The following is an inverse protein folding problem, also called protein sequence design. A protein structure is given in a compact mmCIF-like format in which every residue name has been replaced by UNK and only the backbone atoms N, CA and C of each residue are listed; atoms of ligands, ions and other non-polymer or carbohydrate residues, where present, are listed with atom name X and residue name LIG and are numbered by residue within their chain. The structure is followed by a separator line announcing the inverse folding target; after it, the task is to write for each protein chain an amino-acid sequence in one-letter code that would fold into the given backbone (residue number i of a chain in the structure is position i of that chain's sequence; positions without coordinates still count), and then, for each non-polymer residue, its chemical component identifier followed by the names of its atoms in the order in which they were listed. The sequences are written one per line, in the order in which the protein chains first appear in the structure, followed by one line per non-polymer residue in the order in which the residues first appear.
data_IF_915175393225
#
_entry.id   IF_915175393225
#
_cell.length_a   1.000
_cell.length_b   1.000
_cell.length_c   1.000
_cell.angle_alpha   90.00
_cell.angle_beta   90.00
_cell.angle_gamma   90.00
#
_symmetry.space_group_name_H-M   'P 1'
#
loop_
_entity.id
_entity.type
_entity.pdbx_description
1 polymer ?
#
# COMPACT_ATOMS: atom_id res chain seq x y z
N UNK A 1 -7.52 1.57 13.89
CA UNK A 1 -7.83 0.04 13.12
C UNK A 1 -8.00 -0.01 11.84
N UNK A 2 -7.74 0.06 10.46
CA UNK A 2 -7.82 0.05 9.18
C UNK A 2 -7.83 -1.80 9.22
N UNK A 3 -9.66 -1.37 8.88
CA UNK A 3 -9.61 -3.05 9.01
C UNK A 3 -9.19 -3.74 7.23
N UNK A 4 -8.86 -5.06 7.18
CA UNK A 4 -8.96 -5.62 6.08
C UNK A 4 -10.01 -5.19 5.18
N UNK A 5 -11.27 -5.02 5.55
CA UNK A 5 -12.51 -4.38 4.75
C UNK A 5 -11.69 -3.35 4.14
N UNK A 6 -11.51 -2.41 4.69
CA UNK A 6 -10.95 -0.85 4.53
C UNK A 6 -9.87 -1.12 3.33
N UNK A 7 -8.85 -2.08 3.55
CA UNK A 7 -7.78 -1.71 2.45
C UNK A 7 -9.05 -3.10 0.89
N UNK A 8 -9.63 -3.86 1.44
CA UNK A 8 -9.57 -4.53 0.49
C UNK A 8 -11.14 -2.98 -0.64
N UNK A 9 -11.56 -2.24 0.46
CA UNK A 9 -12.68 -1.42 -0.52
C UNK A 9 -11.51 -0.32 -1.32
N UNK A 10 -10.39 -0.14 -0.56
CA UNK A 10 -9.37 0.69 -1.34
C UNK A 10 -8.96 0.26 -2.38
N UNK A 11 -8.29 -1.28 -2.61
CA UNK A 11 -7.70 -1.98 -3.58
C UNK A 11 -8.88 -1.92 -4.66
N UNK A 12 -10.16 -2.68 -4.36
CA UNK A 12 -11.33 -2.49 -5.23
C UNK A 12 -11.64 -0.59 -6.29
N UNK A 13 -11.73 0.06 -5.08
CA UNK A 13 -12.26 1.70 -5.29
C UNK A 13 -10.70 1.95 -6.65
N UNK A 14 -9.53 1.98 -6.43
CA UNK A 14 -8.37 2.04 -7.22
C UNK A 14 -8.44 1.40 -8.25
N UNK A 15 -9.18 0.12 -8.47
CA UNK A 15 -9.63 -0.83 -9.79
C UNK A 15 -10.47 -0.56 -10.51
N UNK A 16 -11.48 -0.21 -9.90
CA UNK A 16 -12.95 0.51 -10.57
C UNK A 16 -12.57 1.94 -11.07
N UNK A 17 -12.00 2.71 -10.65
CA UNK A 17 -12.09 4.23 -10.84
C UNK A 17 -11.31 4.19 -12.47
N UNK A 18 -10.58 3.25 -12.15
CA UNK A 18 -10.07 2.99 -13.82
C UNK A 18 -10.29 2.60 -15.16
N UNK A 19 -11.03 1.46 -14.64
CA UNK A 19 -12.02 0.47 -15.61
C UNK A 19 -12.90 1.08 -16.38
N UNK A 20 -12.42 0.90 -18.05
CA UNK A 20 -13.62 1.09 -19.02
C UNK A 20 -14.24 -0.43 -18.79
N UNK A 21 -15.94 -0.16 -18.51
CA UNK A 21 -16.75 -1.75 -18.76
C UNK A 21 -16.44 -2.34 -19.53
N UNK A 22 -15.72 -3.41 -19.41
CA UNK A 22 -15.36 -4.63 -20.22
C UNK A 22 -14.79 -5.97 -19.42
N UNK A 23 -15.71 -6.79 -20.43
CA UNK A 23 -16.02 -8.56 -19.18
C UNK A 23 -14.76 -8.47 -18.74
N UNK A 24 -15.18 -9.23 -17.26
CA UNK A 24 -14.02 -9.44 -16.01
C UNK A 24 -13.30 -10.13 -16.78
N UNK A 25 -11.87 -10.80 -16.40
CA UNK A 25 -11.13 -11.86 -16.94
C UNK A 25 -10.46 -12.59 -15.90
N UNK A 26 -10.27 -13.66 -15.84
CA UNK A 26 -9.45 -14.32 -14.56
C UNK A 26 -7.92 -13.51 -13.90
N UNK A 27 -7.31 -12.83 -15.56
CA UNK A 27 -6.29 -12.32 -14.85
C UNK A 27 -6.33 -10.36 -14.17
N UNK A 28 -7.68 -10.26 -14.45
CA UNK A 28 -8.19 -8.99 -13.98
C UNK A 28 -9.13 -9.06 -12.84
N UNK A 29 -9.23 -10.69 -11.99
CA UNK A 29 -9.25 -10.42 -10.91
C UNK A 29 -7.89 -11.09 -9.87
N UNK A 30 -7.17 -11.82 -11.23
CA UNK A 30 -6.05 -11.80 -10.30
C UNK A 30 -5.17 -10.47 -9.73
N UNK A 31 -5.09 -9.46 -10.89
CA UNK A 31 -4.60 -8.34 -10.62
C UNK A 31 -5.46 -7.25 -9.27
N UNK A 32 -6.84 -7.30 -9.19
CA UNK A 32 -7.66 -7.04 -7.90
C UNK A 32 -7.11 -7.70 -7.08
N UNK A 33 -6.52 -8.93 -6.52
CA UNK A 33 -6.23 -9.24 -5.58
C UNK A 33 -4.68 -9.17 -5.35
N UNK A 34 -4.18 -8.93 -6.25
CA UNK A 34 -2.84 -8.18 -5.69
C UNK A 34 -3.25 -6.73 -5.21
N UNK A 35 -3.87 -5.72 -5.95
CA UNK A 35 -4.01 -4.53 -5.38
C UNK A 35 -4.16 -4.48 -3.97
N UNK A 36 -5.09 -5.60 -3.49
CA UNK A 36 -5.43 -5.62 -2.25
C UNK A 36 -4.35 -5.92 -0.84
N UNK A 37 -3.40 -7.30 -1.84
CA UNK A 37 -2.54 -7.76 -1.26
C UNK A 37 -1.25 -6.45 -0.88
N UNK A 38 -1.20 -5.39 -1.70
CA UNK A 38 -0.32 -4.48 -1.62
C UNK A 38 -0.85 -3.57 -0.70
N UNK A 39 -2.32 -3.17 -0.80
CA UNK A 39 -2.79 -2.32 0.07
C UNK A 39 -2.98 -2.57 1.59
N UNK A 40 -2.73 -4.10 2.05
CA UNK A 40 -2.58 -4.57 3.21
C UNK A 40 -0.95 -4.83 3.71
N UNK A 41 -0.03 -4.35 2.84
CA UNK A 41 1.64 -4.87 3.11
C UNK A 41 1.90 -3.85 4.31
N UNK A 42 1.64 -2.65 4.59
CA UNK A 42 1.72 -2.07 5.51
C UNK A 42 1.23 -2.63 6.92
N UNK A 43 0.22 -3.36 6.51
CA UNK A 43 -0.33 -4.06 7.87
C UNK A 43 0.62 -5.27 8.19
N UNK A 44 1.37 -5.45 7.50
CA UNK A 44 2.18 -6.75 7.83
C UNK A 44 3.47 -6.80 9.09
N UNK A 45 3.64 -5.46 9.90
CA UNK A 45 4.27 -5.27 10.79
C UNK A 45 3.44 -5.66 12.20
N UNK A 46 2.20 -6.01 11.98
CA UNK A 46 1.27 -6.43 12.64
C UNK A 46 1.10 -8.03 12.88
N UNK A 47 1.62 -8.52 11.67
CA UNK A 47 1.87 -10.08 11.60
C UNK A 47 3.49 -10.29 12.08
N UNK A 48 4.52 -9.51 11.89
CA UNK A 48 5.95 -10.06 11.59
C UNK A 48 6.05 -9.37 13.67
N UNK A 49 5.50 -8.38 14.32
CA UNK A 49 5.29 -8.47 15.39
C UNK A 49 5.41 -9.35 16.29
N UNK A 50 4.45 -10.41 15.80
CA UNK A 50 3.73 -11.52 16.23
C UNK A 50 4.66 -12.43 16.44
N UNK A 51 5.49 -12.34 15.58
CA UNK A 51 6.72 -13.68 15.33
C UNK A 51 7.88 -13.39 16.33
N UNK A 52 8.11 -12.20 16.48
CA UNK A 52 8.86 -11.95 17.72
C UNK A 52 10.36 -11.51 17.00
N UNK A 53 9.97 -10.65 15.83
CA UNK A 53 11.58 -10.78 15.08
C UNK A 53 11.58 -9.14 14.50
N UNK A 54 10.55 -8.49 15.06
CA UNK A 54 10.42 -6.69 14.88
C UNK A 54 10.11 -6.35 16.68
N UNK A 55 11.02 -6.14 17.45
CA UNK A 55 10.36 -5.73 18.56
C UNK A 55 9.34 -4.40 19.02
N UNK A 56 8.68 -5.04 19.08
CA UNK A 56 7.44 -4.08 19.78
C UNK A 56 7.72 -3.06 21.04
N UNK A 57 8.73 -3.07 21.53
CA UNK A 57 9.44 -2.17 22.21
C UNK A 57 9.36 -1.02 22.68
N UNK A 58 9.88 -0.85 21.08
CA UNK A 58 9.79 0.96 20.23
C UNK A 58 8.76 1.38 19.38
N UNK A 59 7.57 0.40 19.43
CA UNK A 59 6.69 1.50 18.97
C UNK A 59 6.80 1.80 17.46
N UNK A 60 7.72 1.37 16.47
CA UNK A 60 8.20 2.04 15.43
C UNK A 60 7.67 0.59 14.40
N UNK A 61 6.26 2.07 13.60
CA UNK A 61 5.64 0.67 12.42
C UNK A 61 6.50 0.91 10.90
N UNK A 62 7.32 0.58 11.13
CA UNK A 62 8.49 -0.05 10.26
C UNK A 62 8.25 0.13 8.46
N UNK A 63 7.12 -0.89 7.71
CA UNK A 63 6.26 -0.66 6.91
C UNK A 63 5.80 0.32 6.73
N UNK A 64 5.42 1.08 7.62
CA UNK A 64 4.77 2.85 7.82
C UNK A 64 5.74 3.75 7.36
N UNK A 65 6.74 3.54 6.12
CA UNK A 65 8.00 4.58 5.48
C UNK A 65 7.25 4.60 4.45
N UNK A 66 8.23 5.79 3.91
CA UNK A 66 7.66 6.28 2.29
C UNK A 66 8.16 4.67 1.38
N UNK A 67 9.81 4.53 1.94
CA UNK A 67 10.57 3.32 1.66
C UNK A 67 9.47 2.12 1.59
N UNK A 68 9.05 1.67 2.67
CA UNK A 68 8.37 1.00 2.36
C UNK A 68 7.22 0.64 1.43
N UNK A 69 6.65 1.69 1.56
CA UNK A 69 5.62 1.65 0.31
C UNK A 69 5.99 2.07 -1.49
N UNK A 70 7.51 2.32 -1.20
CA UNK A 70 7.71 2.57 -2.64
C UNK A 70 8.51 0.85 -3.16
N UNK A 71 8.72 -0.22 -1.99
CA UNK A 71 9.44 -1.79 -2.40
C UNK A 71 8.23 -2.41 -3.23
N UNK A 72 7.18 -2.69 -3.12
CA UNK A 72 6.27 -3.34 -3.58
C UNK A 72 5.65 -3.27 -4.63
N UNK A 73 6.02 -1.22 -5.27
CA UNK A 73 5.12 -0.75 -6.42
C UNK A 73 6.33 -1.20 -7.17
N UNK A 74 7.34 -1.08 -6.90
CA UNK A 74 8.96 -0.76 -7.93
C UNK A 74 8.92 -2.03 -8.26
N UNK A 75 8.77 -3.34 -7.35
CA UNK A 75 8.86 -4.92 -7.56
C UNK A 75 8.13 -5.41 -8.61
N UNK A 76 6.42 -4.61 -8.67
CA UNK A 76 5.53 -4.51 -9.20
C UNK A 76 5.60 -3.98 -10.80
N UNK A 77 6.00 -3.25 -11.15
CA UNK A 77 6.44 -1.86 -12.04
C UNK A 77 7.56 -2.74 -13.07
N UNK A 78 8.47 -3.56 -12.28
CA UNK A 78 9.59 -4.41 -13.02
C UNK A 78 9.09 -5.73 -13.44
N UNK A 79 7.86 -6.52 -12.70
CA UNK A 79 7.12 -7.57 -13.06
C UNK A 79 6.44 -7.22 -14.46
N UNK A 80 5.42 -5.94 -14.75
CA UNK A 80 4.89 -5.38 -15.61
C UNK A 80 5.18 -5.51 -17.12
N UNK A 81 6.75 -4.67 -16.28
CA UNK A 81 7.82 -4.77 -17.56
C UNK A 81 8.26 -6.11 -18.16
N UNK A 82 8.56 -7.20 -17.54
CA UNK A 82 9.22 -8.38 -17.91
C UNK A 82 8.08 -9.32 -18.25
N UNK A 83 6.69 -9.13 -17.86
CA UNK A 83 5.63 -9.55 -18.61
C UNK A 83 4.95 -9.22 -19.73
N UNK A 84 5.66 -8.37 -20.27
CA UNK A 84 5.86 -7.52 -21.53
C UNK A 84 3.92 -7.00 -21.85
N UNK A 85 3.91 -6.38 -20.87
CA UNK A 85 2.38 -5.71 -20.74
C UNK A 85 2.22 -4.71 -21.71
N UNK A 86 1.04 -4.63 -22.41
CA UNK A 86 0.68 -3.36 -23.27
C UNK A 86 1.14 -1.99 -22.55
N UNK A 87 1.39 -0.70 -23.20
CA UNK A 87 1.72 0.31 -22.50
C UNK A 87 0.54 0.74 -21.91
N UNK A 88 -0.37 1.20 -22.32
CA UNK A 88 -1.33 1.28 -21.53
C UNK A 88 -1.92 0.98 -20.75
N UNK A 89 -2.10 -0.42 -20.63
CA UNK A 89 -2.34 -1.45 -19.34
C UNK A 89 -1.39 -0.93 -18.51
N UNK A 90 -0.10 -1.07 -18.86
CA UNK A 90 0.90 -0.75 -17.79
C UNK A 90 1.05 0.71 -17.29
N UNK A 91 0.79 1.22 -17.70
CA UNK A 91 0.31 2.83 -17.00
C UNK A 91 -0.47 2.65 -16.05
N UNK A 92 -1.51 2.22 -16.34
CA UNK A 92 -2.65 2.44 -15.89
C UNK A 92 -2.41 1.69 -14.54
N UNK A 93 -2.02 0.20 -14.55
CA UNK A 93 -1.59 -0.80 -13.43
C UNK A 93 -0.52 -0.21 -12.60
N UNK A 94 0.27 0.49 -13.50
CA UNK A 94 1.63 1.53 -12.81
C UNK A 94 0.54 2.73 -11.18
N UNK A 95 0.12 3.16 -11.91
CA UNK A 95 -0.67 4.65 -11.56
C UNK A 95 -1.77 3.10 -10.12
N UNK A 96 -2.21 2.45 -10.54
CA UNK A 96 -3.05 1.79 -9.16
C UNK A 96 -2.27 1.00 -8.42
N UNK A 97 -1.34 0.36 -8.83
CA UNK A 97 -0.53 -0.09 -7.48
C UNK A 97 0.16 0.96 -6.71
N UNK A 98 0.56 2.39 -7.15
CA UNK A 98 1.18 3.55 -6.43
C UNK A 98 -0.04 3.85 -5.45
N UNK A 99 -1.15 4.01 -5.86
CA UNK A 99 -2.10 4.48 -4.94
C UNK A 99 -2.76 3.79 -3.89
N UNK A 100 -2.92 2.23 -4.03
CA UNK A 100 -2.84 1.43 -3.49
C UNK A 100 -1.82 1.30 -2.27
N UNK A 101 -0.44 1.80 -3.27
CA UNK A 101 0.30 1.20 -1.87
C UNK A 101 0.50 2.14 -0.86
N UNK A 102 0.13 3.63 -1.36
CA UNK A 102 0.47 4.84 -0.73
C UNK A 102 -0.88 4.99 0.02
N UNK A 103 -2.05 4.67 -0.07
CA UNK A 103 -3.67 4.69 0.55
C UNK A 103 -3.40 4.94 1.64
N UNK A 104 -2.57 3.74 2.56
CA UNK A 104 -2.34 3.30 4.11
C UNK A 104 -1.76 4.76 4.64
N UNK A 105 -0.22 4.92 4.17
CA UNK A 105 0.14 5.89 4.59
C UNK A 105 -0.84 7.47 4.90
N UNK A 106 -1.56 7.37 3.49
CA UNK A 106 -2.06 8.86 3.20
C UNK A 106 -3.16 8.61 4.27
N UNK A 107 -3.68 8.03 4.83
CA UNK A 107 -5.12 7.89 5.40
C UNK A 107 -4.33 7.87 7.01
N UNK A 108 -3.38 6.90 7.09
CA UNK A 108 -2.64 7.13 8.87
C UNK A 108 -2.27 8.47 8.86
N UNK A 109 -1.47 9.34 7.96
CA UNK A 109 -1.14 10.68 8.35
C UNK A 109 -2.28 11.51 8.63
N UNK A 110 -3.51 11.36 8.09
CA UNK A 110 -4.75 12.33 7.88
C UNK A 110 -5.26 12.28 8.81
N UNK A 111 -5.29 10.87 9.89
CA UNK A 111 -5.73 10.51 10.63
C UNK A 111 -5.28 11.38 11.72
N UNK A 112 -3.83 11.81 11.98
CA UNK A 112 -3.11 12.29 12.84
C UNK A 112 -2.88 11.31 13.99
N UNK A 113 -3.63 9.93 14.05
CA UNK A 113 -3.68 9.11 15.61
C UNK A 113 -2.63 8.48 15.95
N UNK A 114 -1.33 8.69 15.06
CA UNK A 114 -0.34 7.48 15.59
C UNK A 114 1.21 8.48 14.98
N UNK A 115 2.22 8.81 15.19
CA UNK A 115 3.11 9.22 15.07
C UNK A 115 3.89 7.91 13.64
N UNK A 116 4.02 8.36 12.65
CA UNK A 116 4.51 7.55 11.65
C UNK A 116 6.39 8.07 11.28
N UNK A 117 6.93 6.97 11.53
CA UNK A 117 8.41 6.98 10.56
C UNK A 117 8.49 7.16 9.27
N UNK A 118 8.14 7.95 8.82
CA UNK A 118 8.21 7.93 7.04
C UNK A 118 9.32 8.32 6.64
N UNK A 119 10.50 8.53 7.09
CA UNK A 119 11.81 8.35 6.48
C UNK A 119 12.63 7.36 7.00
N UNK A 120 11.62 6.15 7.51
CA UNK A 120 12.82 4.94 7.78
C UNK A 120 13.10 4.26 6.63
N UNK A 121 14.42 3.63 6.46
CA UNK A 121 15.04 3.39 7.51
C UNK A 121 16.93 4.54 7.49
N UNK A 122 16.40 6.14 6.88
CA UNK A 122 17.33 7.23 6.41
C UNK A 122 17.42 7.78 7.81
N UNK A 123 16.03 7.63 8.65
CA UNK A 123 16.18 8.50 9.58
C UNK A 123 14.65 7.87 10.45
N UNK A 124 15.19 8.02 11.93
CA UNK A 124 14.10 7.36 12.93
C UNK A 124 13.35 8.55 13.04
N UNK A 125 13.22 9.71 12.58
CA UNK A 125 12.49 10.99 12.81
C UNK A 125 10.94 10.83 12.70
N UNK A 126 9.69 10.59 13.85
CA UNK A 126 8.67 11.00 13.55
C UNK A 126 7.74 11.36 13.31
N UNK A 127 6.91 11.58 12.50
CA UNK A 127 5.89 12.37 11.66
C UNK A 127 4.54 12.36 12.52
N UNK A 128 4.00 13.52 13.28
CA UNK A 128 2.30 13.48 13.60
C UNK A 128 2.15 15.28 13.44
N UNK A 129 1.15 14.66 12.23
CA UNK A 129 -0.07 15.90 12.28
C UNK A 129 -0.50 16.44 13.65
N UNK A 130 -0.43 18.47 13.66
CA UNK A 130 -0.89 18.33 15.11
C UNK A 130 -2.61 18.23 14.86
N UNK A 131 -3.23 17.82 13.59
CA UNK A 131 -4.70 18.00 13.35
C UNK A 131 -4.98 16.62 12.72
N UNK A 132 -5.74 16.02 12.85
CA UNK A 132 -6.75 14.70 12.28
C UNK A 132 -7.71 15.64 11.03
N UNK A 133 -8.07 15.51 9.99
CA UNK A 133 -8.88 16.25 8.88
C UNK A 133 -9.44 14.58 8.52
N UNK A 134 -9.64 13.30 9.21
CA UNK A 134 -10.60 12.04 9.13
C UNK A 134 -10.95 11.72 10.34
#
# INVERSE_FOLDING_TARGET
MSTFLGHSITGAGVFFSNRKLHKSSLKEVGWLIWLIVVAYAPDLDQYLGFLGRMNHSEGVRVTHSLFSAFVLPVYTVLGLYIMGTDLQRRYVRIIQVFWASFSHLILDLLTGAIPLPLFWPFSNFQLLLPFGIL
#
